data_IF_929223325242
#
_entry.id   IF_929223325242
#
_cell.length_a   1.000
_cell.length_b   1.000
_cell.length_c   1.000
_cell.angle_alpha   90.00
_cell.angle_beta   90.00
_cell.angle_gamma   90.00
#
_symmetry.space_group_name_H-M   'P 1'
#
loop_
_entity.id
_entity.type
_entity.pdbx_description
1 polymer ?
#
# COMPACT_ATOMS: atom_id res chain seq x y z
N UNK A 1 -0.05 -1.92 14.86
CA UNK A 1 -1.57 -2.17 14.03
C UNK A 1 -0.61 -2.65 13.18
N UNK A 2 -1.75 -3.84 12.73
CA UNK A 2 -1.01 -4.85 11.36
C UNK A 2 -2.12 -4.48 10.45
N UNK A 3 -1.52 -4.59 9.06
CA UNK A 3 -2.54 -3.91 8.10
C UNK A 3 -1.94 -5.76 6.80
N UNK A 4 -3.73 -6.30 6.80
CA UNK A 4 -3.47 -7.87 5.57
C UNK A 4 -2.82 -6.92 4.41
N UNK A 5 -1.75 -7.81 3.77
CA UNK A 5 -1.84 -7.82 2.50
C UNK A 5 -2.15 -9.13 1.81
N UNK A 6 -1.96 -8.83 0.22
CA UNK A 6 -1.58 -10.14 -0.35
C UNK A 6 -1.07 -11.79 0.21
N UNK A 7 -0.03 -11.58 0.56
CA UNK A 7 0.45 -12.61 1.13
C UNK A 7 -0.42 -13.15 2.30
N UNK A 8 -0.86 -12.29 3.19
CA UNK A 8 -1.99 -13.04 4.70
C UNK A 8 -3.35 -13.36 3.99
N UNK A 9 -3.57 -13.14 3.15
CA UNK A 9 -4.65 -14.06 2.40
C UNK A 9 -4.46 -15.04 1.28
N UNK A 10 -3.24 -15.86 1.73
CA UNK A 10 -2.70 -16.55 1.30
C UNK A 10 -2.41 -16.68 -0.73
N UNK A 11 -2.62 -15.48 -1.00
CA UNK A 11 -2.39 -15.27 -2.39
C UNK A 11 -3.99 -15.03 -2.80
N UNK A 12 -4.62 -14.98 -1.99
CA UNK A 12 -5.90 -15.17 -3.08
C UNK A 12 -6.74 -16.38 -2.87
N UNK A 13 -5.45 -17.33 -2.46
CA UNK A 13 -6.07 -18.79 -2.25
C UNK A 13 -7.65 -19.11 -1.59
N UNK A 14 -8.24 -20.46 -1.86
CA UNK A 14 -9.52 -20.59 -1.20
C UNK A 14 -8.98 -20.76 0.48
N UNK A 15 -7.67 -20.77 1.13
CA UNK A 15 -7.32 -20.78 3.07
C UNK A 15 -7.31 -19.20 3.16
N UNK A 16 -7.60 -18.35 2.38
CA UNK A 16 -6.82 -16.79 2.62
C UNK A 16 -7.54 -16.60 3.64
N UNK A 17 -8.68 -16.54 3.81
CA UNK A 17 -9.35 -16.40 5.43
C UNK A 17 -9.51 -16.94 6.72
N UNK A 18 -8.65 -18.22 6.34
CA UNK A 18 -8.97 -19.36 7.14
C UNK A 18 -7.09 -19.01 7.48
N UNK A 19 -5.81 -19.02 6.58
CA UNK A 19 -4.82 -17.66 6.99
C UNK A 19 -4.98 -16.75 7.77
N UNK A 20 -5.64 -15.87 7.45
CA UNK A 20 -6.08 -14.54 7.94
C UNK A 20 -6.15 -14.85 9.46
N UNK A 21 -6.94 -15.36 9.53
CA UNK A 21 -7.99 -15.62 11.04
C UNK A 21 -6.37 -16.47 12.41
N UNK A 22 -5.80 -17.19 11.92
CA UNK A 22 -4.60 -17.90 12.03
C UNK A 22 -3.69 -16.60 12.38
N UNK A 23 -3.33 -15.51 11.76
CA UNK A 23 -2.41 -14.88 11.90
C UNK A 23 -2.99 -14.53 12.74
N UNK A 24 -4.48 -13.38 12.90
CA UNK A 24 -4.89 -12.51 13.59
C UNK A 24 -4.87 -13.17 15.44
N UNK A 25 -5.07 -14.87 15.81
CA UNK A 25 -5.05 -15.09 16.59
C UNK A 25 -3.61 -15.04 16.74
N UNK A 26 -2.69 -15.19 16.21
CA UNK A 26 -0.92 -15.14 16.77
C UNK A 26 -1.01 -13.84 17.26
N UNK A 27 -1.01 -12.76 16.42
CA UNK A 27 -1.01 -11.53 17.00
C UNK A 27 -1.14 -10.84 18.42
N UNK A 28 -2.77 -11.48 18.28
CA UNK A 28 -3.65 -11.62 19.56
C UNK A 28 -3.42 -12.18 21.01
N UNK A 29 -2.18 -13.21 20.56
CA UNK A 29 -1.57 -13.89 21.86
C UNK A 29 -0.50 -13.64 21.92
N UNK A 30 0.48 -13.41 20.98
CA UNK A 30 1.55 -13.19 21.41
C UNK A 30 2.55 -11.41 21.73
N UNK A 31 1.33 -10.13 21.38
CA UNK A 31 1.63 -9.10 21.76
C UNK A 31 1.12 -8.50 22.58
N UNK A 32 0.18 -9.06 23.17
CA UNK A 32 -1.17 -8.73 24.43
C UNK A 32 -2.10 -7.78 23.40
N UNK A 33 -2.71 -6.55 24.24
CA UNK A 33 -3.76 -5.65 23.84
C UNK A 33 -3.34 -4.59 22.99
N UNK A 34 -2.16 -4.52 23.09
CA UNK A 34 -1.86 -3.14 22.38
C UNK A 34 -1.14 -3.32 20.71
N UNK A 35 -1.39 -4.67 20.69
CA UNK A 35 -1.55 -5.23 18.99
C UNK A 35 -2.18 -5.52 18.10
N UNK A 36 -3.17 -5.15 17.41
CA UNK A 36 -4.17 -5.81 16.63
C UNK A 36 -4.00 -5.92 15.19
N UNK A 37 -4.67 -6.68 14.77
CA UNK A 37 -4.96 -6.92 13.27
C UNK A 37 -6.00 -5.41 12.85
N UNK A 38 -6.07 -4.81 11.46
CA UNK A 38 -6.93 -4.03 11.83
C UNK A 38 -6.78 -3.95 10.15
N UNK A 39 -8.60 -3.86 9.50
CA UNK A 39 -9.40 -4.59 10.12
C UNK A 39 -9.54 -5.87 10.66
N UNK A 40 -10.13 -6.61 11.16
CA UNK A 40 -10.52 -7.94 11.90
C UNK A 40 -10.41 -9.40 10.78
N UNK A 41 -10.10 -9.64 10.69
CA UNK A 41 -9.78 -10.88 9.69
C UNK A 41 -11.12 -11.15 9.07
N UNK A 42 -11.04 -11.19 7.74
CA UNK A 42 -12.33 -11.25 6.82
C UNK A 42 -12.86 -10.43 7.13
N UNK A 43 -13.23 -8.87 7.35
CA UNK A 43 -14.09 -7.46 7.38
C UNK A 43 -12.66 -6.55 6.76
N UNK A 44 -13.27 -5.87 5.31
CA UNK A 44 -12.99 -4.69 4.69
C UNK A 44 -12.49 -3.75 5.17
N UNK A 45 -13.57 -3.32 6.45
CA UNK A 45 -13.14 -2.07 7.09
C UNK A 45 -14.09 -1.08 6.30
N UNK A 46 -13.94 0.19 6.53
CA UNK A 46 -12.62 0.84 7.18
C UNK A 46 -12.77 0.54 8.93
N UNK A 47 -11.58 0.69 9.61
CA UNK A 47 -12.00 0.99 11.03
C UNK A 47 -10.91 2.28 11.16
N UNK A 48 -11.79 3.25 12.11
CA UNK A 48 -10.55 4.22 12.48
C UNK A 48 -10.32 4.02 14.01
N UNK A 49 -9.08 4.64 14.16
CA UNK A 49 -8.92 4.90 15.48
C UNK A 49 -8.10 5.90 15.78
N UNK A 50 -8.54 6.77 16.86
CA UNK A 50 -8.53 8.15 17.17
C UNK A 50 -7.40 8.20 18.30
N UNK A 51 -5.90 9.12 18.07
CA UNK A 51 -4.96 9.07 19.23
C UNK A 51 -4.31 10.67 19.10
N UNK A 52 -4.32 11.38 19.96
CA UNK A 52 -3.65 12.42 20.36
C UNK A 52 -3.36 13.43 19.16
N UNK A 53 -5.34 13.79 18.65
CA UNK A 53 -5.06 14.55 17.45
C UNK A 53 -4.95 13.80 15.95
N UNK A 54 -4.81 12.45 15.95
CA UNK A 54 -4.47 11.80 14.67
C UNK A 54 -5.89 11.04 14.80
N UNK A 55 -6.08 10.56 13.33
CA UNK A 55 -7.60 9.53 13.19
C UNK A 55 -6.30 8.88 12.16
N UNK A 56 -6.41 7.33 12.50
CA UNK A 56 -5.96 6.20 11.62
C UNK A 56 -6.98 5.62 11.27
N UNK A 57 -7.00 5.82 9.62
CA UNK A 57 -8.21 4.38 9.07
C UNK A 57 -7.54 3.03 8.25
N UNK A 58 -7.82 2.36 8.94
CA UNK A 58 -7.22 1.16 8.31
C UNK A 58 -8.10 0.41 7.25
N UNK A 59 -7.48 -0.14 6.54
CA UNK A 59 -8.52 -0.42 5.34
C UNK A 59 -7.90 -1.98 4.89
N UNK A 60 -8.73 -2.95 4.42
CA UNK A 60 -8.10 -4.04 3.39
C UNK A 60 -8.21 -3.61 2.61
N UNK A 61 -7.31 -3.25 1.82
CA UNK A 61 -7.29 -3.17 0.19
C UNK A 61 -7.16 -4.54 -0.75
N UNK A 62 -7.09 -5.88 -0.07
CA UNK A 62 -6.90 -7.17 -0.40
C UNK A 62 -8.42 -7.94 -0.43
N UNK A 63 -9.13 -7.23 0.67
CA UNK A 63 -10.41 -7.76 0.04
C UNK A 63 -11.17 -7.49 -0.71
N UNK A 64 -10.92 -6.34 -1.81
CA UNK A 64 -10.84 -5.48 -2.81
C UNK A 64 -11.01 -6.55 -3.93
N UNK A 65 -9.92 -7.77 -3.97
CA UNK A 65 -9.62 -8.39 -5.08
C UNK A 65 -10.27 -9.68 -5.47
N UNK A 66 -11.29 -10.25 -3.94
CA UNK A 66 -12.20 -11.14 -3.74
C UNK A 66 -13.54 -11.45 -4.08
N UNK A 67 -13.54 -11.54 -5.16
CA UNK A 67 -15.24 -11.47 -5.64
C UNK A 67 -16.43 -12.56 -5.11
N UNK A 68 -15.83 -14.02 -4.27
CA UNK A 68 -16.88 -14.49 -3.94
C UNK A 68 -16.86 -14.85 -2.34
N UNK A 69 -15.82 -13.88 -1.66
CA UNK A 69 -15.67 -13.58 -0.33
C UNK A 69 -16.83 -13.30 0.38
N UNK A 70 -17.66 -13.51 1.40
CA UNK A 70 -18.19 -12.64 1.67
C UNK A 70 -17.89 -12.61 3.18
N UNK A 71 -17.60 -10.87 3.39
CA UNK A 71 -17.47 -10.90 4.74
C UNK A 71 -17.94 -12.01 5.79
N UNK A 72 -16.91 -11.64 7.24
CA UNK A 72 -17.39 -12.31 8.06
C UNK A 72 -18.75 -12.04 8.66
N UNK A 73 -19.44 -12.45 9.72
CA UNK A 73 -21.13 -11.91 9.67
C UNK A 73 -21.02 -11.20 11.25
N UNK A 74 -19.53 -10.89 11.51
CA UNK A 74 -19.24 -9.97 12.09
C UNK A 74 -18.85 -8.35 11.82
N UNK A 75 -18.42 -8.56 10.63
CA UNK A 75 -18.22 -7.18 9.86
C UNK A 75 -19.56 -6.25 9.73
N UNK A 76 -18.85 -4.82 9.78
CA UNK A 76 -20.53 -3.91 9.22
C UNK A 76 -20.14 -3.54 7.99
N UNK A 77 -19.17 -3.43 7.21
CA UNK A 77 -19.04 -3.62 5.66
C UNK A 77 -19.03 -4.30 5.25
N UNK A 78 -20.34 -5.18 4.56
CA UNK A 78 -20.54 -6.05 3.90
C UNK A 78 -20.77 -6.16 2.10
N UNK A 79 -20.19 -5.03 1.27
CA UNK A 79 -19.98 -4.28 0.18
C UNK A 79 -18.79 -3.45 0.02
N UNK A 80 -18.74 -3.71 -0.94
CA UNK A 80 -17.59 -1.98 -1.85
C UNK A 80 -18.22 -0.77 -1.78
N UNK A 81 -19.20 -0.74 -1.33
CA UNK A 81 -20.17 0.71 -2.10
C UNK A 81 -20.38 1.28 -0.35
N UNK A 82 -20.50 -0.13 0.71
CA UNK A 82 -20.64 -0.08 2.07
C UNK A 82 -19.42 0.55 2.64
N UNK A 83 -18.24 0.17 2.06
CA UNK A 83 -17.42 0.19 2.45
C UNK A 83 -16.69 1.88 2.02
N UNK A 84 -16.82 2.17 0.61
CA UNK A 84 -16.40 3.11 0.33
C UNK A 84 -17.43 4.47 0.72
N UNK A 85 -18.84 4.13 1.21
CA UNK A 85 -19.71 5.25 1.97
C UNK A 85 -18.97 5.43 3.41
N UNK A 86 -18.82 4.19 4.10
CA UNK A 86 -18.46 4.59 5.67
C UNK A 86 -16.93 5.11 5.21
N UNK A 87 -15.84 4.85 4.09
CA UNK A 87 -14.66 5.61 4.39
C UNK A 87 -14.43 7.06 4.12
N UNK A 88 -15.76 7.33 3.02
CA UNK A 88 -16.54 9.06 3.17
C UNK A 88 -16.67 9.57 4.54
N UNK A 89 -17.24 8.60 5.24
CA UNK A 89 -18.29 9.39 6.44
C UNK A 89 -16.69 9.87 7.67
N UNK A 90 -15.71 8.71 7.59
CA UNK A 90 -14.64 9.09 8.61
C UNK A 90 -13.90 9.82 8.57
N UNK A 91 -13.41 10.18 6.93
CA UNK A 91 -12.38 10.95 6.57
C UNK A 91 -13.02 12.46 6.51
N UNK A 92 -14.24 13.08 6.45
CA UNK A 92 -15.13 14.05 6.61
C UNK A 92 -15.68 14.61 8.10
N UNK A 93 -15.99 13.54 8.97
CA UNK A 93 -15.99 13.55 10.53
C UNK A 93 -14.67 13.56 11.18
N UNK A 94 -13.64 14.09 10.39
CA UNK A 94 -12.51 13.89 11.34
C UNK A 94 -12.08 15.01 12.35
N UNK A 95 -13.02 16.35 12.08
CA UNK A 95 -12.71 17.16 13.09
C UNK A 95 -11.84 18.00 12.35
N UNK A 96 -10.71 18.62 13.45
CA UNK A 96 -9.48 18.98 13.57
C UNK A 96 -7.80 17.97 13.03
N UNK A 97 -9.10 16.60 13.60
CA UNK A 97 -7.81 15.39 13.25
C UNK A 97 -6.74 15.12 12.31
N UNK A 98 -5.93 15.05 11.84
CA UNK A 98 -4.93 14.91 11.25
C UNK A 98 -5.10 13.03 10.73
N UNK A 99 -5.63 12.95 9.44
CA UNK A 99 -6.68 11.66 8.88
C UNK A 99 -4.90 11.09 8.35
N UNK A 100 -4.89 10.36 8.58
CA UNK A 100 -3.45 9.03 8.12
C UNK A 100 -4.66 7.55 7.48
N UNK A 101 -4.83 7.51 6.26
CA UNK A 101 -5.05 6.14 5.93
C UNK A 101 -4.02 5.16 5.84
N UNK A 102 -4.38 3.73 6.43
CA UNK A 102 -3.25 2.72 6.19
C UNK A 102 -4.29 1.77 5.60
N UNK A 103 -3.29 1.33 4.48
CA UNK A 103 -3.67 0.15 3.52
C UNK A 103 -2.55 -1.13 2.78
N UNK A 104 -2.67 -1.99 2.16
CA UNK A 104 -1.97 -2.53 1.50
C UNK A 104 -1.35 -2.00 0.49
N UNK A 105 -2.20 -1.99 -0.44
CA UNK A 105 -2.02 -1.64 -2.18
C UNK A 105 -1.97 -0.49 -1.95
N UNK A 106 -0.94 0.46 -3.13
CA UNK A 106 -0.71 1.68 -2.92
C UNK A 106 -1.62 2.37 -4.40
N UNK A 107 -1.88 3.52 -3.74
CA UNK A 107 -3.06 4.29 -5.22
C UNK A 107 -2.05 4.64 -6.44
N UNK A 108 -0.96 4.73 -6.09
CA UNK A 108 0.08 5.26 -6.97
C UNK A 108 1.72 4.29 -6.75
N UNK A 109 2.09 4.21 -7.51
CA UNK A 109 3.51 3.84 -7.59
C UNK A 109 4.34 4.04 -8.57
N UNK A 110 5.91 4.05 -8.18
CA UNK A 110 6.37 4.42 -9.39
C UNK A 110 7.39 3.20 -9.77
N UNK A 111 7.04 1.61 -9.05
CA UNK A 111 7.50 0.40 -8.85
C UNK A 111 7.33 -0.24 -10.19
N UNK A 112 7.57 -1.43 -9.95
CA UNK A 112 7.08 -2.58 -11.25
C UNK A 112 5.36 -2.60 -11.09
N UNK A 113 4.90 -2.39 -9.99
CA UNK A 113 3.34 -2.64 -9.94
C UNK A 113 2.89 -1.62 -10.26
N UNK A 114 3.41 -0.22 -10.71
CA UNK A 114 3.07 0.39 -11.01
C UNK A 114 3.03 0.76 -13.07
N UNK A 115 3.27 -0.51 -13.71
CA UNK A 115 4.45 -0.48 -14.80
C UNK A 115 5.85 -0.04 -15.13
N UNK A 116 6.42 0.32 -14.34
CA UNK A 116 8.09 0.82 -14.45
C UNK A 116 8.77 -0.39 -14.59
N UNK A 117 9.55 -0.18 -15.73
CA UNK A 117 10.37 -1.59 -15.93
C UNK A 117 11.88 -0.90 -16.20
N UNK A 118 12.93 -1.46 -15.67
CA UNK A 118 14.11 -0.30 -16.21
C UNK A 118 14.88 -1.25 -17.43
N UNK A 119 16.35 -0.67 -17.95
CA UNK A 119 17.08 -1.08 -18.92
C UNK A 119 17.42 -2.61 -18.92
N UNK A 120 17.71 -3.44 -17.69
CA UNK A 120 17.75 -4.43 -17.42
C UNK A 120 16.53 -5.34 -17.91
N UNK A 121 15.63 -4.89 -17.38
CA UNK A 121 13.82 -5.77 -17.61
C UNK A 121 13.93 -5.62 -19.49
N UNK A 122 14.30 -4.86 -20.23
CA UNK A 122 14.41 -4.28 -21.08
C UNK A 122 15.02 -5.12 -22.25
N UNK A 123 16.54 -5.73 -22.11
CA UNK A 123 17.28 -5.88 -22.83
C UNK A 123 17.26 -7.68 -21.85
N UNK A 124 17.37 -7.96 -20.46
CA UNK A 124 17.59 -9.23 -20.31
C UNK A 124 16.01 -9.90 -18.93
N UNK A 125 15.06 -10.14 -19.93
CA UNK A 125 13.69 -10.27 -18.91
C UNK A 125 13.94 -11.04 -18.44
N UNK A 126 14.30 -12.54 -18.90
CA UNK A 126 14.66 -13.61 -18.10
C UNK A 126 15.27 -13.66 -16.72
N UNK A 127 15.95 -12.78 -16.56
CA UNK A 127 16.38 -12.19 -15.23
C UNK A 127 15.25 -12.07 -14.02
N UNK A 128 14.27 -11.80 -14.50
CA UNK A 128 12.68 -11.92 -13.55
C UNK A 128 12.03 -12.71 -12.95
N UNK A 129 12.80 -14.12 -13.59
CA UNK A 129 12.18 -15.79 -13.77
C UNK A 129 13.23 -16.38 -12.81
N UNK A 130 14.34 -16.11 -13.18
CA UNK A 130 15.79 -16.26 -12.82
C UNK A 130 17.17 -15.60 -13.03
N UNK A 131 17.25 -15.05 -11.72
CA UNK A 131 18.92 -14.32 -11.87
C UNK A 131 19.78 -14.38 -12.80
N UNK A 132 20.02 -15.70 -12.71
CA UNK A 132 21.39 -16.26 -13.37
C UNK A 132 21.41 -16.16 -15.35
N UNK A 133 19.62 -15.97 -15.72
CA UNK A 133 19.34 -15.59 -16.90
C UNK A 133 19.82 -14.29 -17.98
N UNK A 134 20.76 -14.16 -17.92
CA UNK A 134 21.90 -12.93 -18.48
C UNK A 134 21.37 -13.78 -19.97
N UNK A 135 19.91 -13.78 -20.51
CA UNK A 135 20.24 -13.86 -22.23
C UNK A 135 19.95 -12.68 -22.77
N UNK A 136 20.47 -11.72 -23.26
CA UNK A 136 19.92 -10.47 -24.70
C UNK A 136 18.65 -10.99 -25.32
N UNK A 137 17.59 -10.61 -24.98
CA UNK A 137 16.58 -10.18 -25.91
C UNK A 137 15.63 -8.87 -26.44
N UNK A 138 16.70 -8.16 -27.18
CA UNK A 138 15.80 -7.06 -27.77
C UNK A 138 14.99 -7.37 -28.64
N UNK A 139 14.14 -6.04 -28.37
CA UNK A 139 12.53 -6.30 -29.12
C UNK A 139 11.77 -6.92 -28.83
N UNK A 140 12.18 -8.68 -27.96
CA UNK A 140 11.34 -9.35 -27.06
C UNK A 140 11.00 -8.70 -25.89
N UNK A 141 11.99 -7.60 -25.01
CA UNK A 141 12.21 -7.72 -23.85
C UNK A 141 11.62 -6.36 -23.84
N UNK A 142 11.63 -5.73 -24.91
CA UNK A 142 10.55 -4.56 -25.21
C UNK A 142 9.07 -5.12 -25.31
N UNK A 143 8.68 -5.94 -25.98
CA UNK A 143 7.41 -6.52 -25.60
C UNK A 143 7.34 -6.86 -24.21
N UNK A 144 8.10 -7.82 -23.32
CA UNK A 144 7.92 -8.25 -22.54
C UNK A 144 7.08 -7.46 -21.36
N UNK A 145 6.83 -6.14 -21.12
CA UNK A 145 6.56 -5.68 -20.45
C UNK A 145 4.77 -5.21 -21.05
N UNK A 146 4.77 -5.39 -22.46
CA UNK A 146 3.33 -5.26 -22.92
C UNK A 146 2.98 -7.04 -22.99
N UNK A 147 3.57 -7.81 -22.82
CA UNK A 147 2.87 -9.17 -22.59
C UNK A 147 2.92 -9.24 -21.16
N UNK A 148 3.48 -9.02 -19.97
CA UNK A 148 3.25 -9.22 -18.88
C UNK A 148 2.30 -8.16 -18.59
N UNK A 149 1.79 -7.18 -18.84
CA UNK A 149 0.28 -6.31 -19.01
C UNK A 149 -1.00 -7.13 -19.57
N UNK A 150 -0.28 -7.68 -20.70
CA UNK A 150 -1.62 -8.63 -21.63
C UNK A 150 -1.37 -10.10 -20.89
N UNK A 151 -0.57 -10.88 -21.36
CA UNK A 151 -0.37 -12.46 -20.35
C UNK A 151 -0.61 -12.87 -19.21
N UNK A 152 -0.02 -11.89 -18.46
CA UNK A 152 0.13 -11.88 -16.80
C UNK A 152 -0.05 -11.03 -16.27
N UNK A 153 -1.53 -10.58 -16.67
CA UNK A 153 -2.68 -10.14 -15.82
C UNK A 153 -2.97 -10.17 -14.61
N UNK A 154 -1.88 -9.76 -13.27
CA UNK A 154 -2.34 -9.35 -12.19
C UNK A 154 -3.26 -8.73 -11.99
N UNK A 155 -4.72 -8.85 -11.26
CA UNK A 155 -5.23 -8.04 -10.98
C UNK A 155 -4.46 -6.96 -9.98
N UNK A 156 -4.09 -7.57 -8.72
CA UNK A 156 -3.16 -6.67 -8.17
C UNK A 156 -2.18 -5.44 -8.82
N UNK A 157 -1.77 -5.44 -10.19
CA UNK A 157 -1.51 -4.32 -10.65
C UNK A 157 -2.06 -3.27 -11.17
N UNK A 158 -1.21 -1.71 -10.78
CA UNK A 158 -2.62 -0.57 -10.79
C UNK A 158 -3.12 -0.78 -12.52
N UNK A 159 -2.53 -1.42 -13.49
CA UNK A 159 -3.46 -1.57 -14.61
C UNK A 159 -4.56 -2.83 -14.55
N UNK A 160 -4.38 -3.38 -13.42
CA UNK A 160 -5.19 -4.71 -13.59
C UNK A 160 -7.06 -3.84 -13.36
N UNK A 161 -7.83 -4.53 -13.58
CA UNK A 161 -9.12 -3.82 -13.59
C UNK A 161 -9.58 -3.88 -12.54
N UNK A 162 -9.59 -4.91 -11.15
CA UNK A 162 -9.88 -4.74 -9.81
C UNK A 162 -9.25 -3.55 -9.09
N UNK A 163 -7.75 -3.55 -9.17
CA UNK A 163 -7.32 -2.77 -8.75
C UNK A 163 -7.56 -1.11 -9.80
N UNK A 164 -7.94 -1.19 -10.71
CA UNK A 164 -8.51 0.36 -11.28
C UNK A 164 -9.75 0.51 -10.59
N UNK A 165 -10.37 -0.30 -10.08
CA UNK A 165 -11.93 0.13 -10.08
C UNK A 165 -11.87 0.72 -8.31
N UNK A 166 -10.92 -0.03 -7.48
CA UNK A 166 -10.69 0.48 -6.19
C UNK A 166 -9.55 1.80 -5.69
N UNK A 167 -8.84 2.09 -6.78
CA UNK A 167 -7.87 3.02 -6.98
C UNK A 167 -9.04 4.22 -7.37
N UNK A 168 -10.22 3.94 -8.21
CA UNK A 168 -10.84 5.15 -8.74
C UNK A 168 -11.85 4.78 -7.18
N UNK A 169 -12.19 4.33 -6.64
CA UNK A 169 -13.22 4.11 -5.65
C UNK A 169 -12.80 4.75 -4.12
N UNK A 170 -11.52 4.39 -4.09
CA UNK A 170 -10.78 5.01 -2.83
C UNK A 170 -10.75 6.52 -2.95
N UNK A 171 -9.97 6.72 -4.73
CA UNK A 171 -9.18 8.31 -4.73
C UNK A 171 -10.48 9.28 -4.71
N UNK A 172 -11.90 8.95 -5.52
CA UNK A 172 -13.23 9.71 -5.26
C UNK A 172 -13.60 10.40 -3.87
N UNK A 173 -13.52 8.99 -2.99
CA UNK A 173 -13.58 8.68 -1.59
C UNK A 173 -12.84 9.90 -0.81
N UNK A 174 -11.20 9.99 -0.86
CA UNK A 174 -10.92 10.55 -0.24
C UNK A 174 -10.44 11.95 -0.61
N UNK A 175 -10.71 12.19 -2.21
CA UNK A 175 -10.80 13.53 -2.43
C UNK A 175 -12.06 14.56 -1.83
N UNK A 176 -12.72 14.05 -0.91
CA UNK A 176 -13.94 14.89 -0.51
C UNK A 176 -13.24 14.97 1.21
N UNK A 177 -12.51 14.64 1.84
CA UNK A 177 -12.05 15.24 2.92
C UNK A 177 -10.34 15.38 2.96
N UNK A 178 -9.90 16.18 3.91
CA UNK A 178 -8.77 16.67 3.98
C UNK A 178 -7.76 15.24 4.68
N UNK A 179 -7.36 14.52 3.76
CA UNK A 179 -6.34 13.63 3.76
C UNK A 179 -4.96 13.90 3.74
N UNK A 180 -4.11 13.65 5.27
CA UNK A 180 -2.61 14.10 5.06
C UNK A 180 -2.09 13.31 4.42
N UNK A 181 -2.23 11.72 5.15
CA UNK A 181 -1.33 10.51 4.37
C UNK A 181 -2.20 9.49 4.12
N UNK A 182 -1.70 8.30 2.81
CA UNK A 182 -2.52 7.59 2.39
C UNK A 182 -0.67 6.79 2.83
N UNK A 183 -0.63 5.99 3.58
CA UNK A 183 0.44 4.89 3.65
C UNK A 183 0.56 3.78 3.51
N UNK A 184 0.95 3.33 2.19
CA UNK A 184 0.57 1.80 1.70
C UNK A 184 2.16 1.15 1.84
N UNK A 185 1.66 -0.63 1.51
CA UNK A 185 2.92 -1.44 0.83
C UNK A 185 3.32 -2.02 -0.02
N UNK A 186 2.95 -3.11 -0.08
CA UNK A 186 2.85 -4.07 -1.88
C UNK A 186 3.95 -4.19 -2.84
N UNK A 187 4.72 -2.87 -3.20
CA UNK A 187 5.62 -2.37 -3.73
C UNK A 187 6.89 -2.69 -2.58
N UNK A 188 7.65 -3.36 -3.15
CA UNK A 188 9.13 -3.37 -2.77
C UNK A 188 9.81 -2.19 -2.45
N UNK A 189 9.59 -1.13 -2.47
CA UNK A 189 9.83 0.20 -2.67
C UNK A 189 9.95 0.85 -1.43
N UNK A 190 10.94 2.16 -1.55
CA UNK A 190 10.49 3.45 -0.87
C UNK A 190 10.23 4.36 -1.48
N UNK A 191 9.01 5.14 -1.44
CA UNK A 191 8.48 6.26 -2.13
C UNK A 191 7.62 7.35 -1.13
N UNK A 192 7.85 8.56 -1.73
CA UNK A 192 7.10 9.55 -1.20
C UNK A 192 6.98 10.49 -2.22
N UNK A 193 5.41 10.48 -2.21
CA UNK A 193 5.12 11.33 -4.01
C UNK A 193 3.90 11.75 -3.26
N UNK A 194 3.59 13.26 -3.70
CA UNK A 194 2.32 14.43 -3.75
C UNK A 194 1.28 13.64 -4.17
N UNK A 195 0.14 13.76 -3.34
CA UNK A 195 -1.01 12.91 -3.78
C UNK A 195 -1.88 13.88 -4.43
N UNK A 196 -1.36 15.59 -4.68
CA UNK A 196 -2.59 16.28 -5.31
C UNK A 196 -3.78 16.78 -4.63
N UNK A 197 -4.77 16.20 -5.07
CA UNK A 197 -6.21 16.93 -5.18
C UNK A 197 -7.08 15.73 -4.16
N UNK A 198 -6.03 14.41 -3.95
CA UNK A 198 -6.93 12.98 -3.43
C UNK A 198 -6.28 13.20 -2.31
N UNK A 199 -4.73 13.45 -2.28
CA UNK A 199 -4.59 13.37 -0.20
C UNK A 199 -3.31 14.21 -0.80
N UNK A 200 -2.76 14.48 0.49
CA UNK A 200 -1.42 15.20 0.64
C UNK A 200 -0.35 14.52 -0.18
N UNK A 201 -0.20 13.37 0.52
CA UNK A 201 0.86 12.35 0.61
C UNK A 201 0.47 11.16 0.20
N UNK A 202 1.19 10.56 -0.79
CA UNK A 202 1.11 8.63 -0.91
C UNK A 202 2.35 8.32 -0.52
N UNK A 203 2.33 7.64 1.01
CA UNK A 203 3.77 6.71 1.04
C UNK A 203 3.67 5.79 0.70
N UNK A 204 4.59 4.98 0.09
CA UNK A 204 4.91 3.52 0.27
C UNK A 204 6.18 3.28 0.71
N UNK A 205 6.04 2.05 1.71
CA UNK A 205 7.31 2.15 2.94
C UNK A 205 7.06 0.19 2.80
N UNK A 206 6.90 -0.53 1.67
CA UNK A 206 6.93 -2.07 1.00
C UNK A 206 8.04 -2.45 1.07
N UNK A 207 9.38 -2.01 1.22
CA UNK A 207 10.94 -2.45 1.35
C UNK A 207 11.49 -2.62 2.95
N UNK A 208 10.42 -3.44 3.58
CA UNK A 208 10.97 -3.58 4.95
C UNK A 208 11.82 -4.97 5.30
N UNK A 209 12.01 -5.66 4.17
CA UNK A 209 13.08 -6.72 3.44
C UNK A 209 14.24 -7.14 2.28
N UNK A 210 15.22 -7.00 3.03
CA UNK A 210 16.52 -7.04 1.51
C UNK A 210 16.59 -7.72 0.86
N UNK A 211 15.74 -8.95 0.73
CA UNK A 211 15.94 -9.81 -0.26
C UNK A 211 14.67 -10.07 -1.13
N UNK A 212 13.94 -9.03 -1.29
CA UNK A 212 12.44 -8.25 -2.14
C UNK A 212 12.94 -6.75 -2.51
N UNK A 213 13.88 -6.37 -2.38
CA UNK A 213 13.46 -4.80 -3.56
C UNK A 213 13.57 -4.66 -4.68
N UNK A 214 13.14 -3.81 -5.38
CA UNK A 214 12.68 -3.83 -6.53
C UNK A 214 13.18 -2.54 -7.31
N UNK A 215 13.22 -2.67 -8.79
CA UNK A 215 13.42 -1.55 -9.28
C UNK A 215 12.66 -0.36 -9.32
N UNK A 216 12.83 0.94 -8.81
CA UNK A 216 11.79 2.23 -9.35
C UNK A 216 12.69 3.60 -9.72
N UNK A 217 11.28 3.66 -10.72
CA UNK A 217 11.82 5.25 -11.22
C UNK A 217 10.99 6.59 -10.68
N UNK A 218 10.82 7.23 -11.62
CA UNK A 218 10.07 9.01 -10.74
C UNK A 218 9.34 9.40 -11.88
N UNK A 219 8.75 9.95 -11.48
CA UNK A 219 7.74 11.06 -11.98
C UNK A 219 7.74 12.10 -11.17
N UNK A 220 6.57 13.38 -12.25
CA UNK A 220 6.45 14.90 -11.63
C UNK A 220 5.89 14.93 -10.07
N UNK A 221 5.50 14.04 -9.72
CA UNK A 221 5.35 14.08 -7.77
C UNK A 221 5.84 13.30 -6.92
N UNK A 222 6.96 12.99 -7.69
CA UNK A 222 7.61 12.51 -7.13
C UNK A 222 8.85 13.24 -5.91
N UNK A 223 8.96 13.07 -4.37
CA UNK A 223 9.63 13.60 -3.85
C UNK A 223 10.93 12.99 -3.24
N UNK A 224 10.85 11.82 -3.37
CA UNK A 224 11.81 10.30 -2.72
C UNK A 224 11.15 9.12 -3.38
N UNK A 225 12.26 8.67 -4.34
CA UNK A 225 12.22 7.25 -4.73
C UNK A 225 13.28 6.45 -4.67
N UNK A 226 13.39 4.96 -3.84
CA UNK A 226 14.54 4.71 -3.88
C UNK A 226 14.15 3.00 -3.65
N UNK A 227 15.08 2.31 -4.16
CA UNK A 227 16.01 0.46 -4.07
C UNK A 227 16.77 0.66 -3.20
N UNK A 228 16.06 0.61 -1.91
CA UNK A 228 16.86 0.04 -0.73
C UNK A 228 15.56 -0.45 0.27
N UNK A 229 16.58 -1.15 1.41
CA UNK A 229 15.82 -1.09 2.66
C UNK A 229 15.42 -0.41 3.08
N UNK A 230 14.13 -0.16 4.30
CA UNK A 230 13.80 0.81 4.77
C UNK A 230 12.36 0.61 5.54
N UNK A 231 12.30 1.67 5.98
CA UNK A 231 11.32 2.46 6.36
C UNK A 231 11.10 3.91 6.47
N UNK A 232 9.40 4.17 7.06
CA UNK A 232 9.12 5.52 7.13
C UNK A 232 9.17 5.91 8.32
N UNK A 233 9.15 7.13 9.18
CA UNK A 233 8.42 7.37 10.55
C UNK A 233 8.27 8.43 9.95
N UNK A 234 7.22 8.70 10.65
CA UNK A 234 5.93 10.21 10.73
C UNK A 234 6.21 10.74 11.55
N UNK A 235 6.27 11.84 12.37
CA UNK A 235 6.48 12.65 13.96
C UNK A 235 5.31 13.28 13.90
N UNK A 236 4.14 13.62 14.41
CA UNK A 236 2.89 14.37 14.85
C UNK A 236 3.49 14.87 16.00
N UNK A 237 3.89 16.09 16.14
CA UNK A 237 4.86 16.63 17.32
C UNK A 237 3.65 17.87 17.24
N UNK A 238 4.19 18.41 19.00
CA UNK A 238 3.44 19.42 19.27
C UNK A 238 2.87 20.89 18.09
N UNK A 239 1.64 21.44 18.43
CA UNK A 239 1.50 22.66 17.49
C UNK A 239 0.85 22.40 16.02
N UNK A 240 0.51 20.90 15.79
CA UNK A 240 0.41 20.37 14.96
C UNK A 240 1.63 20.20 13.58
N UNK A 241 2.54 20.11 13.87
CA UNK A 241 3.64 20.07 12.61
C UNK A 241 4.00 18.28 12.75
N UNK A 242 4.29 18.21 11.61
CA UNK A 242 4.35 16.97 11.29
C UNK A 242 5.55 16.52 10.43
N UNK A 243 6.46 15.80 10.88
CA UNK A 243 7.61 15.45 10.02
C UNK A 243 7.80 14.36 9.50
N UNK A 244 7.83 13.62 7.89
CA UNK A 244 8.24 12.37 7.50
C UNK A 244 9.93 12.31 7.47
N UNK A 245 10.43 11.11 7.76
CA UNK A 245 11.77 10.95 7.38
C UNK A 245 11.75 9.49 7.04
N UNK A 246 12.45 9.17 6.05
CA UNK A 246 12.88 7.57 5.21
C UNK A 246 14.23 7.16 6.04
N UNK A 247 13.93 5.78 6.45
CA UNK A 247 15.58 5.54 7.45
C UNK A 247 15.59 4.34 6.72
N UNK A 248 17.34 4.14 6.34
CA UNK A 248 17.35 2.73 5.73
C UNK A 248 18.82 2.63 6.66
N UNK A 249 18.69 0.95 7.06
CA UNK A 249 19.38 0.61 7.31
C UNK A 249 21.05 0.59 6.99
N UNK A 250 21.66 0.81 8.17
CA UNK A 250 23.49 0.66 7.63
C UNK A 250 23.89 2.39 7.26
N UNK A 251 22.88 3.22 6.83
CA UNK A 251 23.11 4.50 6.81
C UNK A 251 23.17 5.31 8.18
N UNK A 252 24.40 6.16 8.38
CA UNK A 252 24.33 6.92 9.60
C UNK A 252 23.28 8.33 9.74
N UNK A 253 22.49 8.56 8.75
CA UNK A 253 21.83 9.54 8.49
C UNK A 253 20.66 9.31 8.11
N UNK A 254 19.59 10.40 8.02
CA UNK A 254 18.17 9.79 7.42
C UNK A 254 18.67 10.28 6.41
N UNK A 255 18.42 9.52 5.14
CA UNK A 255 18.20 9.51 3.64
C UNK A 255 17.19 10.55 3.34
N UNK A 256 15.99 10.88 3.96
CA UNK A 256 14.83 12.10 3.57
C UNK A 256 14.09 12.59 4.45
N UNK A 257 14.25 13.52 4.58
CA UNK A 257 13.47 14.71 5.80
C UNK A 257 12.43 15.44 4.70
N UNK A 258 11.35 15.60 5.58
CA UNK A 258 10.04 16.62 5.03
C UNK A 258 9.17 16.84 5.86
N UNK A 259 9.53 18.43 6.42
CA UNK A 259 7.99 19.13 7.04
C UNK A 259 6.61 18.76 5.82
N UNK A 260 5.74 18.17 6.43
CA UNK A 260 4.32 17.82 6.01
C UNK A 260 3.26 18.70 5.97
N UNK A 261 2.85 19.46 4.81
CA UNK A 261 1.72 20.33 5.25
C UNK A 261 1.42 20.79 6.55
N UNK A 262 1.10 21.78 6.72
CA UNK A 262 0.33 22.64 8.38
C UNK A 262 -1.90 22.47 7.67
#
# INVERSE_FOLDING_TARGET
IFIAGNHDWSHGDADGLAALKRQENFINQSHGSGSKLLPSAGCPGPVAIDSKGIRIIALDSHWWFEDNLKPDTSCQQTSKDEVALKLKELVNDADARRVVVVAHHPLLTYGPHGGFYDWKDHLFPLTNIAEWLWIPMPIIGSLYPLTRAWLVRSDQDLSGAKNKAMVRALKEVLSTGEVLIYAAGHEHTLQVLEGGQVVDYLLVSGAGSEVKTTSVGHGDVTLFAHLHTGFMAVDFLAEGRVLLSVIEPGEKEIVFRKWLKE
#
